data_IF_036987419806
#
_entry.id   IF_036987419806
#
_cell.length_a   1.000
_cell.length_b   1.000
_cell.length_c   1.000
_cell.angle_alpha   90.00
_cell.angle_beta   90.00
_cell.angle_gamma   90.00
#
_symmetry.space_group_name_H-M   'P 1'
#
loop_
_entity.id
_entity.type
_entity.pdbx_description
1 polymer ?
#
# COMPACT_ATOMS: atom_id res chain seq x y z
N UNK A 1 9.79 2.37 -2.81
CA UNK A 1 9.44 1.87 -1.49
C UNK A 1 11.04 1.31 -1.29
N UNK A 2 11.54 1.37 0.39
CA UNK A 2 12.82 1.23 0.46
C UNK A 2 13.45 0.86 1.90
N UNK A 3 14.70 0.39 2.82
CA UNK A 3 14.98 1.11 3.57
C UNK A 3 15.63 2.61 3.73
N UNK A 4 15.12 3.26 4.96
CA UNK A 4 15.31 4.79 5.80
C UNK A 4 16.98 5.20 4.89
N UNK A 5 17.86 3.92 4.59
CA UNK A 5 19.12 4.00 4.49
C UNK A 5 19.46 4.47 2.72
N UNK A 6 18.14 3.79 2.20
CA UNK A 6 18.46 4.26 0.76
C UNK A 6 17.93 5.45 0.02
N UNK A 7 18.91 6.34 -0.48
CA UNK A 7 18.97 7.77 -0.34
C UNK A 7 17.76 7.61 -1.76
N UNK A 8 17.34 6.28 -2.39
CA UNK A 8 16.17 7.02 -3.68
C UNK A 8 15.01 6.27 -3.08
N UNK A 9 14.50 5.81 -1.94
CA UNK A 9 13.16 5.12 -1.32
C UNK A 9 12.82 6.92 -0.40
N UNK A 10 11.52 6.70 -1.38
CA UNK A 10 10.43 7.51 -0.41
C UNK A 10 9.68 7.43 1.14
N UNK A 11 9.17 5.81 0.44
CA UNK A 11 8.45 5.59 1.37
C UNK A 11 9.19 4.09 2.51
N UNK A 12 9.17 4.36 3.71
CA UNK A 12 9.35 2.62 4.13
C UNK A 12 8.50 1.45 4.05
N UNK A 13 9.23 0.30 3.68
CA UNK A 13 8.17 -0.76 3.24
C UNK A 13 8.12 -1.65 4.67
N UNK A 14 8.47 -1.08 5.61
CA UNK A 14 8.66 -2.33 7.21
C UNK A 14 7.40 -1.53 7.86
N UNK A 15 7.23 -0.27 7.67
CA UNK A 15 6.21 0.36 8.24
C UNK A 15 5.09 1.27 7.91
N UNK A 16 4.03 0.62 7.00
CA UNK A 16 2.79 1.00 5.86
C UNK A 16 3.24 1.31 5.34
N UNK A 17 3.90 1.67 4.25
CA UNK A 17 4.45 3.03 3.35
C UNK A 17 4.14 4.14 3.65
N UNK A 18 4.92 4.50 5.15
CA UNK A 18 5.09 6.40 5.49
C UNK A 18 6.29 6.92 5.29
N UNK A 19 6.06 7.76 4.69
CA UNK A 19 6.89 8.97 4.19
C UNK A 19 8.22 9.47 4.73
N UNK A 20 9.57 8.95 3.86
CA UNK A 20 10.07 9.26 5.10
C UNK A 20 10.74 10.29 5.84
N UNK A 21 11.10 10.95 6.68
CA UNK A 21 10.82 11.77 7.39
C UNK A 21 9.83 12.74 7.48
N UNK A 22 8.71 12.05 7.12
CA UNK A 22 7.34 12.95 7.49
C UNK A 22 6.13 12.00 8.55
N UNK A 23 5.81 12.48 9.65
CA UNK A 23 4.67 12.03 10.10
C UNK A 23 3.58 12.00 9.98
N UNK A 24 2.92 10.71 9.73
CA UNK A 24 1.13 11.08 9.62
C UNK A 24 0.86 10.96 8.26
N UNK A 25 1.89 11.03 7.20
CA UNK A 25 1.83 10.45 5.77
C UNK A 25 2.20 9.25 5.42
N UNK A 26 1.18 8.78 4.68
CA UNK A 26 1.42 7.62 3.92
C UNK A 26 1.00 7.60 2.49
N UNK A 27 1.90 7.05 1.82
CA UNK A 27 1.51 6.82 0.37
C UNK A 27 1.24 4.95 0.08
N UNK A 28 0.02 4.55 -0.43
CA UNK A 28 -0.48 3.41 -0.90
C UNK A 28 -1.09 3.82 -2.02
N UNK A 29 -0.54 3.29 -3.28
CA UNK A 29 -0.16 3.58 -4.87
C UNK A 29 0.58 2.78 -5.34
N UNK A 30 0.52 2.43 -6.93
CA UNK A 30 1.29 1.88 -7.73
C UNK A 30 2.94 2.13 -8.16
N UNK A 31 2.59 3.71 -8.07
CA UNK A 31 3.80 4.18 -7.54
C UNK A 31 5.08 4.01 -6.69
N UNK A 32 4.62 3.08 -5.34
CA UNK A 32 5.47 2.68 -4.70
C UNK A 32 6.12 1.75 -4.55
N UNK A 33 6.15 1.14 -6.17
CA UNK A 33 6.85 -0.30 -6.36
C UNK A 33 7.75 0.14 -7.10
N UNK A 34 8.75 -0.73 -6.45
CA UNK A 34 10.38 0.08 -6.67
C UNK A 34 10.49 -1.03 -8.07
N UNK A 35 10.15 -1.55 -8.88
CA UNK A 35 9.92 -2.19 -10.05
C UNK A 35 8.91 -2.48 -10.35
N UNK A 36 8.19 -2.25 -11.66
CA UNK A 36 7.11 -3.06 -12.18
C UNK A 36 6.87 -4.27 -12.22
N UNK A 37 6.17 -4.87 -12.23
CA UNK A 37 5.70 -6.03 -12.32
C UNK A 37 5.21 -6.13 -13.63
N UNK A 38 5.81 -7.48 -13.95
CA UNK A 38 5.66 -7.87 -15.57
C UNK A 38 3.95 -8.38 -15.97
N UNK A 39 3.20 -7.81 -15.04
CA UNK A 39 1.75 -8.15 -15.47
C UNK A 39 1.26 -7.04 -15.28
N UNK A 40 -0.15 -7.04 -14.90
CA UNK A 40 -1.09 -5.99 -14.53
C UNK A 40 -0.97 -5.79 -13.04
N UNK A 41 -0.93 -4.14 -13.22
CA UNK A 41 -0.35 -3.14 -11.72
C UNK A 41 -1.56 -3.33 -11.16
N UNK A 42 -3.36 -3.48 -11.62
CA UNK A 42 -4.37 -3.55 -10.73
C UNK A 42 -4.05 -4.53 -9.56
N UNK A 43 -3.59 -5.72 -9.74
CA UNK A 43 -3.31 -7.02 -9.22
C UNK A 43 -2.67 -6.78 -7.42
N UNK A 44 -0.99 -6.49 -8.01
CA UNK A 44 -0.58 -6.25 -6.97
C UNK A 44 -0.87 -4.84 -5.95
N UNK A 45 -1.04 -3.63 -6.86
CA UNK A 45 -1.64 -2.33 -6.44
C UNK A 45 -2.74 -2.27 -4.59
N UNK A 46 -3.99 -3.38 -5.57
CA UNK A 46 -4.89 -3.97 -4.37
C UNK A 46 -3.97 -4.47 -3.42
N UNK A 47 -3.67 -5.73 -3.33
CA UNK A 47 -2.19 -6.10 -2.69
C UNK A 47 -1.73 -5.93 -1.61
N UNK A 48 -1.07 -4.22 -2.29
CA UNK A 48 -0.36 -3.45 -1.32
C UNK A 48 -0.97 -2.60 -0.53
N UNK A 49 -2.44 -1.95 -1.18
CA UNK A 49 -3.18 -1.37 -0.32
C UNK A 49 -3.97 -2.14 0.74
N UNK A 50 -4.46 -3.62 0.57
CA UNK A 50 -4.84 -4.59 1.61
C UNK A 50 -3.70 -4.50 2.58
N UNK A 51 -2.63 -4.69 2.30
CA UNK A 51 -1.52 -4.99 3.26
C UNK A 51 -0.89 -4.05 4.36
N UNK A 52 -1.23 -2.82 3.60
CA UNK A 52 -0.99 -1.51 4.24
C UNK A 52 -2.07 -0.81 5.27
N UNK A 53 -3.27 -1.39 5.11
CA UNK A 53 -4.13 -1.09 5.47
C UNK A 53 -4.34 -1.94 6.72
N UNK A 54 -4.17 -3.34 6.36
CA UNK A 54 -3.74 -4.09 7.83
C UNK A 54 -3.11 -3.32 8.59
N UNK A 55 -1.73 -2.91 8.66
CA UNK A 55 -0.93 -2.65 9.22
C UNK A 55 -1.68 -1.41 10.09
N UNK A 56 -2.21 -0.23 9.37
CA UNK A 56 -2.95 0.95 9.72
C UNK A 56 -4.05 0.53 10.77
N UNK A 57 -5.06 -0.20 10.67
CA UNK A 57 -5.58 -0.83 11.78
C UNK A 57 -5.81 -1.59 12.44
N UNK A 58 -4.64 -2.16 12.76
CA UNK A 58 -3.65 -3.26 13.64
C UNK A 58 -4.25 -4.54 13.38
N UNK A 59 -3.19 -5.72 13.20
CA UNK A 59 -3.14 -6.54 12.38
C UNK A 59 -4.54 -7.59 12.97
N UNK A 60 -5.51 -7.35 13.50
CA UNK A 60 -7.02 -7.99 14.67
C UNK A 60 -8.00 -7.33 13.86
N UNK A 61 -8.32 -6.67 13.07
CA UNK A 61 -9.45 -5.82 12.65
C UNK A 61 -10.01 -6.65 11.36
N UNK A 62 -10.84 -7.37 11.22
CA UNK A 62 -11.07 -7.92 10.11
C UNK A 62 -12.05 -6.27 9.90
N UNK A 63 -12.05 -6.34 8.82
CA UNK A 63 -13.43 -5.20 8.44
C UNK A 63 -13.77 -5.94 7.41
N UNK A 64 -15.19 -6.15 8.10
CA UNK A 64 -16.49 -6.75 7.04
C UNK A 64 -16.49 -5.83 5.94
N UNK A 65 -15.85 -6.49 4.54
CA UNK A 65 -15.94 -5.55 3.11
C UNK A 65 -17.14 -6.28 3.04
N UNK A 66 -18.29 -5.52 2.56
CA UNK A 66 -19.46 -6.12 2.16
C UNK A 66 -19.10 -6.79 0.79
N UNK A 67 -19.66 -7.66 0.30
CA UNK A 67 -19.22 -8.90 -0.46
C UNK A 67 -20.55 -8.31 -1.76
N UNK A 68 -20.58 -6.90 -2.06
CA UNK A 68 -21.25 -6.30 -2.92
C UNK A 68 -19.96 -5.91 -3.79
N UNK A 69 -19.80 -6.11 -4.98
CA UNK A 69 -19.01 -5.51 -5.61
C UNK A 69 -18.99 -4.61 -5.99
N UNK A 70 -18.04 -3.38 -6.07
CA UNK A 70 -18.42 -2.49 -6.75
C UNK A 70 -18.58 -1.72 -7.98
N UNK A 71 -20.11 -2.42 -8.35
CA UNK A 71 -20.83 -2.92 -9.65
C UNK A 71 -20.57 -1.32 -10.56
N UNK A 72 -20.00 -1.98 -11.70
CA UNK A 72 -19.58 -0.85 -12.68
C UNK A 72 -20.57 0.09 -12.75
N UNK A 73 -20.39 1.16 -12.37
CA UNK A 73 -21.46 1.97 -12.42
C UNK A 73 -20.80 3.17 -13.19
N UNK A 74 -20.07 2.61 -14.54
CA UNK A 74 -19.98 3.41 -15.56
C UNK A 74 -19.85 2.21 -16.86
#
# INVERSE_FOLDING_TARGET
MGPSSDPMAVVDHSNGLKVHGMEGLMVIDASVMPTVVSGNTNAPTTVIAQKAYNQMVGADRVVDVPDEPLSASQ
#
